data_IF_397324188550
#
_entry.id   IF_397324188550
#
_cell.length_a   1.000
_cell.length_b   1.000
_cell.length_c   1.000
_cell.angle_alpha   90.00
_cell.angle_beta   90.00
_cell.angle_gamma   90.00
#
_symmetry.space_group_name_H-M   'P 1'
#
loop_
_entity.id
_entity.type
_entity.pdbx_description
1 polymer ?
#
# COMPACT_ATOMS: atom_id res chain seq x y z
N UNK A 1 -17.46 4.77 -33.24
CA UNK A 1 -15.66 5.18 -32.28
C UNK A 1 -16.26 5.66 -31.45
N UNK A 2 -16.59 7.39 -31.58
CA UNK A 2 -16.52 8.08 -30.90
C UNK A 2 -17.48 8.27 -29.44
N UNK A 3 -18.91 7.32 -29.62
CA UNK A 3 -19.65 7.77 -27.89
C UNK A 3 -18.66 6.37 -27.37
N UNK A 4 -18.22 5.30 -27.82
CA UNK A 4 -17.13 4.13 -26.51
C UNK A 4 -16.32 4.93 -25.92
N UNK A 5 -15.24 5.65 -27.11
CA UNK A 5 -14.29 6.91 -26.20
C UNK A 5 -14.68 7.76 -25.44
N UNK A 6 -16.31 8.48 -25.73
CA UNK A 6 -16.62 9.03 -24.58
C UNK A 6 -17.40 8.74 -22.66
N UNK A 7 -17.41 7.10 -23.32
CA UNK A 7 -18.05 6.14 -22.08
C UNK A 7 -17.03 5.93 -20.97
N UNK A 8 -15.52 5.55 -21.54
CA UNK A 8 -14.35 5.34 -20.94
C UNK A 8 -13.79 6.60 -20.76
N UNK A 9 -13.63 7.93 -21.24
CA UNK A 9 -13.07 8.57 -20.85
C UNK A 9 -13.66 9.50 -19.41
N UNK A 10 -14.73 9.75 -19.45
CA UNK A 10 -15.39 10.16 -18.00
C UNK A 10 -15.19 9.79 -16.83
N UNK A 11 -15.38 8.37 -16.89
CA UNK A 11 -15.09 7.46 -16.14
C UNK A 11 -13.48 7.73 -15.59
N UNK A 12 -12.52 7.70 -16.42
CA UNK A 12 -11.06 7.64 -16.35
C UNK A 12 -10.62 9.10 -15.83
N UNK A 13 -11.29 10.14 -16.21
CA UNK A 13 -10.91 11.59 -15.57
C UNK A 13 -11.26 11.40 -14.72
N UNK A 14 -12.44 11.18 -13.98
CA UNK A 14 -12.81 11.14 -12.56
C UNK A 14 -12.15 10.24 -11.58
N UNK A 15 -11.52 8.87 -11.76
CA UNK A 15 -10.64 8.50 -11.03
C UNK A 15 -9.05 9.35 -10.94
N UNK A 16 -8.78 10.22 -11.68
CA UNK A 16 -7.84 10.67 -12.05
C UNK A 16 -7.47 11.69 -10.96
N UNK A 17 -8.77 12.45 -10.87
CA UNK A 17 -9.31 13.71 -10.80
C UNK A 17 -9.76 13.67 -9.07
N UNK A 18 -10.21 12.17 -8.47
CA UNK A 18 -10.64 12.17 -7.34
C UNK A 18 -9.60 12.12 -6.19
N UNK A 19 -9.77 12.70 -5.21
CA UNK A 19 -9.08 13.01 -4.25
C UNK A 19 -7.54 13.31 -4.16
N UNK A 20 -7.25 14.27 -5.00
CA UNK A 20 -6.39 15.11 -5.29
C UNK A 20 -6.17 16.54 -4.62
N UNK A 21 -7.11 16.54 -3.47
CA UNK A 21 -6.45 17.33 -2.83
C UNK A 21 -4.93 17.06 -1.75
N UNK A 22 -4.47 18.23 -1.26
CA UNK A 22 -3.28 18.28 -0.94
C UNK A 22 -3.17 16.95 0.81
N UNK A 23 -4.50 16.83 0.86
CA UNK A 23 -4.68 15.76 2.02
C UNK A 23 -5.26 14.62 1.64
N UNK A 24 -6.21 14.47 0.55
CA UNK A 24 -6.44 13.11 -0.10
C UNK A 24 -5.01 12.33 -1.15
N UNK A 25 -4.47 13.37 -1.46
CA UNK A 25 -3.05 13.13 -2.25
C UNK A 25 -2.19 12.30 -0.83
N UNK A 26 -1.82 13.18 0.23
CA UNK A 26 -0.85 12.44 1.22
C UNK A 26 -2.08 11.46 1.92
N UNK A 27 -3.15 10.85 2.11
CA UNK A 27 -3.40 9.86 2.75
C UNK A 27 -3.71 8.93 1.43
N UNK A 28 -3.73 9.14 0.17
CA UNK A 28 -3.58 7.52 -0.61
C UNK A 28 -2.48 7.40 -0.49
N UNK A 29 -1.32 8.40 -0.85
CA UNK A 29 -0.13 7.66 -0.70
C UNK A 29 0.32 6.65 0.33
N UNK A 30 -0.03 7.70 1.42
CA UNK A 30 0.09 7.06 3.10
C UNK A 30 0.17 5.47 3.20
N UNK A 31 -1.54 5.35 2.81
CA UNK A 31 -2.67 4.07 2.27
C UNK A 31 -1.94 3.31 1.55
N UNK A 32 -1.70 3.77 0.38
CA UNK A 32 -0.94 2.70 -0.64
C UNK A 32 0.71 2.23 -0.35
N UNK A 33 1.08 2.92 0.31
CA UNK A 33 2.48 2.97 0.86
C UNK A 33 2.50 1.88 2.47
N UNK A 34 1.74 1.80 3.08
CA UNK A 34 1.25 1.29 4.48
C UNK A 34 0.70 -0.90 3.88
N UNK A 35 -0.31 -0.05 3.15
CA UNK A 35 -0.76 -1.41 2.02
C UNK A 35 -0.17 -2.12 1.40
N UNK A 36 0.76 -1.30 0.72
CA UNK A 36 1.98 -2.29 -0.19
C UNK A 36 3.24 -2.96 0.88
N UNK A 37 3.37 -2.71 1.62
CA UNK A 37 4.35 -3.29 2.49
C UNK A 37 3.32 -4.69 3.11
N UNK A 38 2.16 -4.78 3.13
CA UNK A 38 1.60 -5.95 3.45
C UNK A 38 2.39 -7.57 3.65
N UNK A 39 2.55 -8.58 4.83
CA UNK A 39 3.56 -9.66 4.47
C UNK A 39 2.60 -10.41 3.73
N UNK A 40 0.91 -10.06 3.20
CA UNK A 40 -0.07 -11.06 2.53
C UNK A 40 0.18 -10.74 0.91
N UNK A 41 0.86 -11.42 0.12
CA UNK A 41 1.08 -11.44 -1.45
C UNK A 41 0.25 -11.73 -2.16
N UNK A 42 0.06 -10.62 -2.89
CA UNK A 42 -1.35 -10.66 -4.01
C UNK A 42 -2.64 -10.02 -3.45
N UNK A 43 -3.00 -9.67 -2.29
CA UNK A 43 -4.17 -8.70 -1.07
C UNK A 43 -4.05 -7.23 -1.22
N UNK A 44 -2.48 -7.04 -1.33
CA UNK A 44 -2.58 -5.64 -1.53
C UNK A 44 -3.33 -4.43 -2.60
N UNK A 45 -3.44 -5.05 -3.83
CA UNK A 45 -4.21 -4.50 -4.83
C UNK A 45 -5.64 -4.18 -4.60
N UNK A 46 -5.78 -5.58 -4.29
CA UNK A 46 -7.13 -5.30 -3.39
C UNK A 46 -7.99 -4.29 -2.08
N UNK A 47 -7.16 -4.62 -1.26
CA UNK A 47 -7.37 -3.32 -0.24
C UNK A 47 -7.16 -2.32 -1.01
N UNK A 48 -6.04 -2.10 -1.75
CA UNK A 48 -5.88 -0.51 -2.16
C UNK A 48 -7.30 -0.12 -3.03
N UNK A 49 -7.64 -1.15 -3.48
CA UNK A 49 -9.37 -0.86 -4.15
C UNK A 49 -9.97 -0.17 -3.35
N UNK A 50 -10.42 -1.14 -2.72
CA UNK A 50 -11.49 -1.24 -0.92
C UNK A 50 -11.03 -0.32 -0.02
N UNK A 51 -10.10 0.18 -0.07
CA UNK A 51 -9.81 1.72 1.02
C UNK A 51 -9.94 2.91 0.07
N UNK A 52 -9.70 2.84 -1.39
CA UNK A 52 -9.65 3.89 -1.78
C UNK A 52 -11.24 4.10 -2.40
N UNK A 53 -12.03 2.96 -2.62
CA UNK A 53 -13.70 3.35 -3.06
C UNK A 53 -14.50 3.84 -1.24
N UNK A 54 -14.40 3.10 -0.10
CA UNK A 54 -14.38 3.40 1.06
C UNK A 54 -14.12 4.85 1.32
N UNK A 55 -12.74 5.38 1.42
CA UNK A 55 -12.56 6.52 2.27
C UNK A 55 -12.21 7.91 1.08
N UNK A 56 -12.76 7.30 -0.42
CA UNK A 56 -12.71 8.00 -1.93
C UNK A 56 -11.48 8.93 -1.94
N UNK A 57 -10.43 8.09 -1.69
CA UNK A 57 -9.01 8.02 -1.84
C UNK A 57 -8.45 8.26 -3.51
N UNK A 58 -7.79 8.92 -4.01
CA UNK A 58 -7.00 8.87 -5.10
C UNK A 58 -6.32 7.56 -5.96
N UNK A 59 -7.22 6.71 -6.15
CA UNK A 59 -7.06 4.97 -7.17
C UNK A 59 -5.80 5.20 -7.28
N UNK A 60 -5.10 5.81 -8.71
CA UNK A 60 -4.45 5.67 -9.38
C UNK A 60 -2.68 6.11 -8.15
N UNK A 61 -3.18 7.04 -7.26
CA UNK A 61 -1.99 7.51 -6.64
C UNK A 61 -1.29 6.59 -5.79
N UNK A 62 -2.80 5.49 -4.51
CA UNK A 62 -2.52 4.65 -4.20
C UNK A 62 -1.51 3.31 -4.77
N UNK A 63 -2.03 3.00 -6.09
CA UNK A 63 -1.43 1.69 -6.81
C UNK A 63 -0.01 2.01 -6.98
N UNK A 64 0.44 3.15 -7.40
CA UNK A 64 1.48 3.60 -7.36
C UNK A 64 2.64 3.55 -6.11
N UNK A 65 1.90 4.06 -5.11
CA UNK A 65 2.55 3.89 -3.83
C UNK A 65 2.85 2.37 -3.79
N UNK A 66 1.46 1.46 -3.68
CA UNK A 66 1.14 0.26 -3.54
C UNK A 66 2.67 -0.39 -4.13
N UNK A 67 3.11 -0.56 -5.54
CA UNK A 67 4.05 -0.92 -6.05
C UNK A 67 5.62 -0.39 -5.59
N UNK A 68 5.50 0.82 -5.43
CA UNK A 68 6.55 1.09 -5.06
C UNK A 68 6.73 1.14 -3.46
N UNK A 69 6.25 0.14 -2.68
CA UNK A 69 6.64 0.12 -1.53
C UNK A 69 7.11 -1.35 -1.86
N UNK A 70 7.33 -2.48 -3.27
CA UNK A 70 7.83 -3.36 -3.56
C UNK A 70 8.79 -3.93 -2.83
N UNK A 71 9.88 -3.04 -2.61
CA UNK A 71 11.62 -2.79 -2.11
C UNK A 71 11.23 -3.39 -0.71
N UNK A 72 10.72 -1.81 0.09
CA UNK A 72 10.26 -2.09 1.37
C UNK A 72 9.28 -3.19 1.88
N UNK A 73 8.42 -4.24 1.66
CA UNK A 73 7.66 -5.17 1.41
C UNK A 73 8.72 -6.14 1.85
N UNK A 74 9.98 -6.50 0.75
CA UNK A 74 10.70 -7.41 0.85
C UNK A 74 11.45 -7.32 2.74
N UNK A 75 12.35 -5.96 2.72
CA UNK A 75 12.72 -5.85 3.61
C UNK A 75 11.65 -6.02 5.38
N UNK A 76 10.67 -5.59 4.88
CA UNK A 76 9.68 -5.52 6.48
C UNK A 76 9.61 -7.22 6.76
N UNK A 77 9.29 -8.06 5.57
CA UNK A 77 8.37 -9.44 5.39
C UNK A 77 9.29 -10.07 6.64
N UNK A 78 10.82 -10.02 6.74
CA UNK A 78 11.40 -10.88 7.95
C UNK A 78 10.98 -10.35 9.82
N UNK A 79 10.88 -8.90 9.29
CA UNK A 79 10.19 -8.16 10.93
C UNK A 79 8.81 -8.79 10.99
N UNK A 80 8.11 -8.08 10.03
CA UNK A 80 6.84 -8.71 10.47
C UNK A 80 6.46 -10.60 10.94
N UNK A 81 6.90 -11.12 9.99
CA UNK A 81 6.84 -12.69 10.42
C UNK A 81 7.62 -12.77 11.93
N UNK A 82 8.48 -12.51 12.31
CA UNK A 82 9.34 -12.19 13.65
C UNK A 82 8.55 -11.77 15.07
N UNK A 83 7.57 -10.86 14.44
CA UNK A 83 6.52 -9.54 15.02
C UNK A 83 5.64 -10.63 15.21
N UNK A 84 5.09 -11.49 14.53
CA UNK A 84 3.83 -12.21 14.54
C UNK A 84 3.73 -13.46 15.60
N UNK A 85 5.19 -14.13 15.05
CA UNK A 85 5.60 -15.25 16.08
C UNK A 85 5.76 -14.99 17.34
N UNK A 86 6.03 -13.40 18.21
CA UNK A 86 5.98 -12.94 19.41
C UNK A 86 4.84 -13.11 19.73
N UNK A 87 3.95 -11.64 18.67
CA UNK A 87 2.80 -11.55 19.04
C UNK A 87 1.73 -13.26 19.97
N UNK A 88 1.78 -14.35 18.99
CA UNK A 88 1.18 -15.12 19.48
C UNK A 88 2.23 -16.27 19.98
N UNK A 89 2.94 -16.44 20.52
CA UNK A 89 4.26 -17.41 21.15
C UNK A 89 4.35 -18.55 20.68
N UNK A 90 4.30 -17.97 18.60
CA UNK A 90 4.65 -19.48 17.92
C UNK A 90 6.28 -19.74 17.93
N UNK A 91 6.78 -20.71 17.68
CA UNK A 91 8.08 -21.12 17.22
C UNK A 91 8.84 -20.65 15.85
N UNK A 92 9.93 -19.85 16.12
CA UNK A 92 10.41 -19.45 14.70
C UNK A 92 10.18 -20.44 14.01
N UNK A 93 9.95 -19.73 12.89
CA UNK A 93 10.09 -20.60 11.57
C UNK A 93 11.92 -20.54 11.14
N UNK A 94 12.14 -21.94 10.80
CA UNK A 94 13.44 -21.78 9.87
C UNK A 94 13.16 -21.08 8.01
N UNK A 95 13.61 -19.70 8.16
CA UNK A 95 13.54 -19.13 7.05
C UNK A 95 15.17 -19.96 6.14
N UNK A 96 14.89 -21.12 6.20
CA UNK A 96 15.63 -21.67 5.10
C UNK A 96 15.01 -21.80 4.11
N UNK A 97 15.29 -21.57 2.72
CA UNK A 97 14.67 -21.80 0.82
C UNK A 97 15.09 -23.21 1.00
N UNK A 98 15.97 -23.80 1.27
CA UNK A 98 16.29 -25.31 1.30
C UNK A 98 15.18 -26.18 2.10
N UNK A 99 14.94 -25.67 3.32
CA UNK A 99 14.27 -26.29 4.31
C UNK A 99 12.72 -26.10 4.07
N UNK A 100 12.46 -25.19 3.31
CA UNK A 100 11.31 -24.99 2.66
C UNK A 100 10.89 -25.98 1.61
N UNK A 101 11.69 -26.09 0.36
CA UNK A 101 11.64 -27.07 -0.98
C UNK A 101 11.51 -28.26 0.17
N UNK A 102 12.25 -28.45 0.63
CA UNK A 102 12.10 -29.99 1.15
C UNK A 102 11.18 -30.12 1.82
N UNK A 103 10.68 -30.01 2.95
CA UNK A 103 9.28 -29.46 3.47
C UNK A 103 8.04 -29.61 2.23
N UNK A 104 8.34 -28.77 1.05
CA UNK A 104 7.72 -29.07 0.29
C UNK A 104 6.73 -30.16 -0.56
N UNK A 105 8.19 -30.68 -0.67
CA UNK A 105 8.52 -32.05 -1.74
C UNK A 105 8.21 -33.16 -0.52
N UNK A 106 8.18 -33.10 0.29
CA UNK A 106 7.72 -34.24 1.33
C UNK A 106 5.99 -34.06 1.58
N UNK A 107 5.52 -32.79 1.95
CA UNK A 107 4.42 -32.96 2.60
C UNK A 107 3.61 -31.87 1.67
N UNK A 108 3.55 -31.44 0.59
CA UNK A 108 3.03 -30.18 0.55
C UNK A 108 1.47 -29.34 0.75
N UNK A 109 0.61 -30.35 1.31
CA UNK A 109 -0.42 -29.68 2.11
C UNK A 109 -0.18 -29.29 3.78
N UNK A 110 0.41 -30.39 4.16
CA UNK A 110 0.93 -29.39 5.80
C UNK A 110 2.02 -28.29 6.06
N UNK A 111 2.63 -28.50 4.59
CA UNK A 111 3.26 -27.11 4.88
C UNK A 111 2.71 -26.23 4.39
N UNK A 112 2.08 -25.83 3.36
CA UNK A 112 1.07 -24.89 3.24
C UNK A 112 -0.20 -24.72 4.30
N UNK A 113 -0.35 -25.52 4.99
CA UNK A 113 -1.13 -25.14 6.32
C UNK A 113 -0.63 -24.38 7.21
N UNK A 114 0.90 -24.78 7.53
CA UNK A 114 2.02 -24.15 8.47
C UNK A 114 2.36 -22.60 7.84
N UNK A 115 2.21 -22.98 6.29
CA UNK A 115 2.97 -21.07 6.01
C UNK A 115 1.53 -20.58 5.86
N UNK A 116 0.53 -21.03 5.88
CA UNK A 116 -0.68 -20.37 5.87
C UNK A 116 -0.48 -19.58 7.06
N UNK A 117 -0.26 -20.24 8.49
CA UNK A 117 -0.70 -20.08 9.94
C UNK A 117 0.57 -18.78 9.86
N UNK A 118 1.36 -19.18 9.70
CA UNK A 118 2.32 -18.00 9.93
C UNK A 118 2.19 -16.91 8.87
N UNK A 119 1.70 -16.88 7.79
CA UNK A 119 1.14 -15.33 6.96
C UNK A 119 -0.01 -14.74 7.58
N UNK A 120 -0.61 -15.34 8.35
CA UNK A 120 -1.55 -14.95 9.16
C UNK A 120 -0.87 -13.90 10.29
N UNK A 121 -0.03 -14.69 11.25
CA UNK A 121 0.31 -14.14 12.09
C UNK A 121 1.04 -12.69 12.07
N UNK A 122 2.03 -12.73 10.51
CA UNK A 122 2.62 -11.78 10.15
C UNK A 122 1.32 -10.78 9.41
N UNK A 123 0.75 -10.97 8.81
CA UNK A 123 -1.00 -9.86 8.56
C UNK A 123 -1.59 -9.48 9.81
N UNK A 124 -1.78 -9.81 10.89
CA UNK A 124 -1.76 -9.58 12.48
C UNK A 124 -1.27 -8.64 12.87
N UNK A 125 0.35 -8.88 12.67
CA UNK A 125 1.64 -8.18 13.47
C UNK A 125 1.49 -6.64 12.12
N UNK A 126 1.22 -6.84 11.19
CA UNK A 126 1.27 -5.85 10.17
C UNK A 126 0.52 -5.19 10.10
N UNK A 127 -1.35 -5.40 10.15
CA UNK A 127 -2.62 -4.41 10.60
C UNK A 127 -2.20 -3.57 11.92
N UNK A 128 -1.48 -4.14 12.87
CA UNK A 128 -1.64 -3.56 14.12
C UNK A 128 -0.58 -2.34 13.93
N UNK A 129 0.76 -2.13 12.82
CA UNK A 129 1.71 -1.28 12.74
C UNK A 129 0.99 -0.12 11.28
N UNK A 130 0.12 -1.42 10.58
CA UNK A 130 -0.41 -0.21 9.42
C UNK A 130 -1.07 1.03 9.43
N UNK A 131 -1.92 1.25 10.69
CA UNK A 131 -2.63 2.46 10.75
C UNK A 131 -1.72 2.97 11.41
N UNK A 132 -1.11 2.79 12.76
CA UNK A 132 -0.51 3.93 13.19
C UNK A 132 1.36 4.62 12.08
N UNK A 133 1.69 3.61 10.98
CA UNK A 133 2.12 4.06 10.04
C UNK A 133 1.65 5.05 9.15
N UNK A 134 0.70 4.65 8.71
CA UNK A 134 -0.03 5.63 7.63
C UNK A 134 -0.67 6.83 8.28
N UNK A 135 -1.14 6.88 8.82
CA UNK A 135 -1.45 8.22 9.94
C UNK A 135 0.10 9.10 10.14
N UNK A 136 1.28 8.81 10.56
CA UNK A 136 2.12 9.14 10.37
C UNK A 136 2.60 10.04 8.76
N UNK A 137 2.48 8.76 7.99
CA UNK A 137 3.06 9.06 6.77
C UNK A 137 1.93 10.03 6.32
N UNK A 138 0.63 9.80 6.57
CA UNK A 138 -0.38 11.03 5.79
C UNK A 138 0.33 12.14 6.14
N UNK A 139 0.42 12.63 7.85
CA UNK A 139 0.62 13.71 8.66
C UNK A 139 1.79 14.48 8.10
N UNK A 140 2.91 13.13 7.47
CA UNK A 140 4.50 13.99 6.94
C UNK A 140 4.27 14.67 5.65
N UNK A 141 3.08 13.52 4.85
CA UNK A 141 3.27 14.10 2.91
C UNK A 141 2.43 15.58 3.01
N UNK A 142 1.17 15.05 4.22
CA UNK A 142 0.26 16.51 3.79
C UNK A 142 1.16 17.92 3.89
N UNK A 143 1.85 18.55 4.82
CA UNK A 143 2.76 20.04 4.40
C UNK A 143 3.56 19.94 2.89
N UNK A 144 3.90 18.85 2.96
CA UNK A 144 4.90 18.66 1.47
C UNK A 144 3.61 19.19 -0.19
N UNK A 145 2.53 18.66 0.34
CA UNK A 145 1.35 18.98 -0.75
C UNK A 145 0.89 20.04 -0.52
N UNK A 146 0.56 20.28 0.47
CA UNK A 146 0.20 22.06 0.40
C UNK A 146 1.21 23.00 0.43
N UNK A 147 2.64 22.64 0.48
CA UNK A 147 3.85 23.45 -0.31
C UNK A 147 3.60 23.60 -1.72
N UNK A 148 3.18 22.50 -2.38
CA UNK A 148 3.30 22.04 -3.94
C UNK A 148 2.22 23.02 -4.09
N UNK A 149 1.03 22.88 -3.88
CA UNK A 149 -0.09 23.19 -4.58
C UNK A 149 0.14 25.02 -4.27
N UNK A 150 0.15 25.35 -3.27
CA UNK A 150 0.43 26.84 -2.94
C UNK A 150 1.41 27.75 -4.12
N UNK A 151 3.12 26.47 -4.26
CA UNK A 151 4.07 27.26 -5.04
C UNK A 151 3.76 26.75 -6.97
N UNK A 152 2.71 25.92 -6.98
CA UNK A 152 2.83 25.62 -8.56
C UNK A 152 1.47 25.14 -9.14
N UNK A 153 0.34 26.05 -7.88
CA UNK A 153 -1.39 25.90 -8.37
C UNK A 153 -1.28 26.69 -9.60
N UNK A 154 -2.89 26.93 -10.35
CA UNK A 154 -3.16 27.66 -11.17
C UNK A 154 -2.83 29.21 -10.69
N UNK A 155 -3.42 29.53 -9.60
CA UNK A 155 -3.06 30.92 -9.27
C UNK A 155 -1.34 31.38 -9.27
N UNK A 156 -0.41 30.80 -9.00
CA UNK A 156 0.78 30.67 -9.08
C UNK A 156 0.89 31.22 -10.47
N UNK A 157 0.74 30.20 -11.65
CA UNK A 157 1.01 30.28 -12.52
C UNK A 157 0.54 31.35 -13.53
N UNK A 158 -0.56 32.34 -12.96
CA UNK A 158 -1.38 33.69 -12.97
C UNK A 158 -0.46 34.76 -12.68
N UNK A 159 0.04 34.58 -12.20
CA UNK A 159 0.97 35.68 -10.90
C UNK A 159 2.35 36.37 -11.87
N UNK A 160 2.41 37.32 -12.63
CA UNK A 160 3.18 37.93 -13.33
C UNK A 160 4.59 37.25 -12.97
N UNK A 161 5.68 37.19 -13.79
CA UNK A 161 7.04 37.34 -13.62
C UNK A 161 7.24 38.32 -12.41
N UNK A 162 8.55 39.04 -11.39
CA UNK A 162 8.90 38.94 -10.48
C UNK A 162 10.48 39.53 -11.22
N UNK A 163 10.09 40.64 -12.09
CA UNK A 163 11.58 41.57 -12.39
C UNK A 163 11.93 42.13 -11.62
#
# INVERSE_FOLDING_TARGET
>A
MAPLLNRIRKPLLRLLKEGLSPRGLAWSLAAGLAIGVSPLFGTSTALCVGVALLFRLNQPAMQLANYAAYPLQILLLIPFIRLGERLFGAEAMPLSPSLLLEALKAKPLATLTVFWSRLWHAGVAWALLALPAMALLALGLRPVFVFAARRFGPEASLAPPVE
#
